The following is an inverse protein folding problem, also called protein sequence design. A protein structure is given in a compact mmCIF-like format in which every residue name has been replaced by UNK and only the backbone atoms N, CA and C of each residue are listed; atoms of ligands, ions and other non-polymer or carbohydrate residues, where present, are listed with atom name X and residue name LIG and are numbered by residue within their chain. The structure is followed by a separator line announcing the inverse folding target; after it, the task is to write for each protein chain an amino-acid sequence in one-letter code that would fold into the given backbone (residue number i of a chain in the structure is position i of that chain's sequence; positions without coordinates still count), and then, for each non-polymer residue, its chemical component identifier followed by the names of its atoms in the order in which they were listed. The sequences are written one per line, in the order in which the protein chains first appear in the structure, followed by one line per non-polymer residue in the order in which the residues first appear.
data_IF_804219298188
#
_entry.id   IF_804219298188
#
_cell.length_a   1.000
_cell.length_b   1.000
_cell.length_c   1.000
_cell.angle_alpha   90.00
_cell.angle_beta   90.00
_cell.angle_gamma   90.00
#
_symmetry.space_group_name_H-M   'P 1'
#
loop_
_entity.id
_entity.type
_entity.pdbx_description
1 polymer ?
#
# COMPACT_ATOMS: atom_id res chain seq x y z
N UNK A 1 14.17 -52.11 -15.49
CA UNK A 1 12.87 -52.18 -15.49
C UNK A 1 12.12 -50.82 -15.42
N UNK A 2 10.95 -51.17 -15.71
CA UNK A 2 10.07 -49.99 -15.94
C UNK A 2 8.82 -49.77 -14.92
N UNK A 3 9.02 -48.72 -14.33
CA UNK A 3 8.06 -48.05 -13.18
C UNK A 3 7.10 -48.09 -14.07
N UNK A 4 5.52 -48.33 -13.71
CA UNK A 4 4.02 -48.26 -13.58
C UNK A 4 3.85 -46.41 -13.63
N UNK A 5 3.17 -45.79 -14.07
CA UNK A 5 2.79 -44.35 -13.89
C UNK A 5 0.93 -45.12 -13.88
N UNK A 6 0.74 -44.73 -12.85
CA UNK A 6 -0.89 -44.84 -11.38
C UNK A 6 -0.82 -43.81 -12.40
N UNK A 7 -2.22 -44.12 -12.73
CA UNK A 7 -3.27 -42.65 -13.36
C UNK A 7 -4.40 -42.25 -12.31
N UNK A 8 -4.26 -41.41 -11.69
CA UNK A 8 -4.82 -40.65 -10.64
C UNK A 8 -6.65 -40.35 -11.26
N UNK A 9 -7.19 -40.49 -10.48
CA UNK A 9 -8.58 -40.30 -11.03
C UNK A 9 -8.95 -38.65 -10.93
N UNK A 10 -8.93 -38.08 -11.59
CA UNK A 10 -9.90 -36.45 -11.24
C UNK A 10 -10.91 -36.99 -10.33
N UNK A 11 -11.44 -36.18 -9.21
CA UNK A 11 -12.50 -35.88 -8.42
C UNK A 11 -13.01 -34.39 -8.90
N UNK A 12 -13.71 -34.99 -9.52
CA UNK A 12 -14.84 -33.73 -9.47
C UNK A 12 -14.78 -32.52 -8.35
N UNK A 13 -14.63 -31.33 -8.28
CA UNK A 13 -14.87 -30.79 -7.45
C UNK A 13 -16.03 -29.75 -7.54
N UNK A 14 -16.95 -29.62 -6.70
CA UNK A 14 -18.01 -28.74 -7.34
C UNK A 14 -17.97 -27.19 -7.60
N UNK A 15 -17.84 -26.35 -8.40
CA UNK A 15 -17.87 -25.14 -8.67
C UNK A 15 -19.48 -24.39 -8.01
N UNK A 16 -18.19 -23.78 -6.59
CA UNK A 16 -19.68 -23.06 -6.00
C UNK A 16 -19.46 -21.88 -6.41
N UNK A 17 -20.88 -21.47 -6.91
CA UNK A 17 -21.06 -20.02 -7.12
C UNK A 17 -20.41 -18.85 -6.78
N UNK A 18 -19.82 -17.58 -7.08
CA UNK A 18 -19.70 -16.65 -6.13
C UNK A 18 -20.47 -16.18 -5.47
N UNK A 19 -20.76 -15.68 -4.27
CA UNK A 19 -21.33 -14.80 -3.67
C UNK A 19 -21.22 -13.71 -3.94
N UNK A 20 -21.96 -12.95 -4.40
CA UNK A 20 -21.53 -11.08 -4.19
C UNK A 20 -21.78 -10.74 -2.79
N UNK A 21 -21.11 -10.74 -2.06
CA UNK A 21 -20.15 -9.69 -0.78
C UNK A 21 -21.12 -8.72 -0.42
N UNK A 22 -21.82 -8.09 0.01
CA UNK A 22 -22.23 -6.80 0.18
C UNK A 22 -21.17 -6.32 1.04
N UNK A 23 -20.05 -5.16 0.65
CA UNK A 23 -19.39 -4.49 1.71
C UNK A 23 -19.98 -3.50 2.35
N UNK A 24 -20.48 -3.49 3.18
CA UNK A 24 -20.93 -2.97 4.09
C UNK A 24 -19.75 -1.44 4.42
N UNK A 25 -19.63 -0.09 3.90
CA UNK A 25 -19.08 0.55 5.03
C UNK A 25 -18.81 0.94 6.05
N UNK A 26 -17.47 0.60 6.81
CA UNK A 26 -16.86 0.96 8.11
C UNK A 26 -16.28 1.81 7.96
N UNK A 27 -16.44 3.23 7.64
CA UNK A 27 -15.79 4.25 7.82
C UNK A 27 -16.37 5.15 9.29
N UNK A 28 -14.87 4.82 9.24
CA UNK A 28 -14.44 6.20 10.43
C UNK A 28 -13.38 5.50 11.24
N UNK A 29 -12.00 5.64 11.40
CA UNK A 29 -10.87 5.94 11.84
C UNK A 29 -10.13 7.26 12.09
N UNK A 30 -10.86 7.93 13.28
CA UNK A 30 -10.43 9.40 13.52
C UNK A 30 -9.15 8.89 13.84
N UNK A 31 -7.92 8.72 13.13
CA UNK A 31 -6.20 9.10 13.43
C UNK A 31 -6.06 10.13 13.35
N UNK A 32 -6.21 10.81 15.13
CA UNK A 32 -5.88 11.90 16.12
C UNK A 32 -4.82 11.83 15.93
N UNK A 33 -3.75 11.54 15.03
CA UNK A 33 -2.25 11.84 16.12
C UNK A 33 -1.91 13.17 16.14
N UNK A 34 -1.43 13.73 17.58
CA UNK A 34 -1.23 14.77 17.94
C UNK A 34 0.73 14.68 17.48
N UNK A 35 0.72 15.27 16.45
CA UNK A 35 2.02 15.59 15.98
C UNK A 35 2.61 16.42 16.61
N UNK A 36 3.57 15.96 17.64
CA UNK A 36 4.40 17.26 18.48
C UNK A 36 5.73 17.47 17.88
N UNK A 37 5.38 19.18 18.09
CA UNK A 37 6.11 19.96 17.95
C UNK A 37 6.50 21.14 17.17
N UNK A 38 5.76 22.38 17.71
CA UNK A 38 6.15 23.36 16.65
C UNK A 38 7.70 23.54 15.77
N UNK A 39 7.04 23.39 14.75
CA UNK A 39 8.06 24.09 13.33
C UNK A 39 7.80 25.65 13.88
N UNK A 40 9.04 25.90 14.49
CA UNK A 40 8.96 27.19 13.76
C UNK A 40 9.35 27.69 12.57
N UNK A 41 8.04 29.13 12.08
CA UNK A 41 8.67 29.35 10.81
C UNK A 41 9.93 29.31 10.15
N UNK A 42 10.00 28.09 9.47
CA UNK A 42 11.66 28.13 8.28
C UNK A 42 11.50 29.15 7.18
N UNK A 43 12.12 29.98 7.09
CA UNK A 43 12.09 30.52 5.65
C UNK A 43 12.48 30.32 4.77
N UNK A 44 11.87 30.24 3.63
CA UNK A 44 12.70 29.21 2.13
C UNK A 44 13.97 29.49 1.98
N UNK A 45 14.87 28.52 1.88
CA UNK A 45 16.09 28.42 2.10
C UNK A 45 16.22 28.65 0.39
N UNK A 46 17.11 29.30 -0.44
CA UNK A 46 17.26 28.94 -1.97
C UNK A 46 18.00 28.01 -2.22
N UNK A 47 17.11 27.60 -3.12
CA UNK A 47 17.33 26.05 -3.40
C UNK A 47 18.63 25.63 -3.68
N UNK A 48 19.23 26.75 -4.92
CA UNK A 48 20.71 26.78 -6.01
C UNK A 48 22.04 27.10 -4.70
N UNK A 49 21.86 28.07 -3.71
CA UNK A 49 22.68 28.38 -3.15
C UNK A 49 23.22 28.08 -1.71
N UNK A 50 22.16 27.03 -1.10
CA UNK A 50 22.15 26.48 0.28
C UNK A 50 22.77 25.15 0.03
N UNK A 51 23.85 25.47 0.81
CA UNK A 51 24.61 23.98 1.48
C UNK A 51 23.79 23.41 2.95
N UNK A 52 24.43 22.07 2.60
CA UNK A 52 23.92 21.48 4.13
C UNK A 52 24.64 21.44 5.01
N UNK A 53 24.24 22.09 5.90
CA UNK A 53 25.32 22.25 7.61
C UNK A 53 25.61 20.91 7.75
N UNK A 54 26.78 21.41 9.14
CA UNK A 54 26.84 20.19 9.08
C UNK A 54 26.40 18.68 9.82
N UNK A 55 25.78 17.77 9.88
CA UNK A 55 25.16 16.78 10.47
C UNK A 55 25.79 16.46 12.10
N UNK A 56 24.25 17.08 12.79
CA UNK A 56 24.55 16.89 14.24
C UNK A 56 24.63 15.03 14.53
N UNK A 57 24.68 14.22 13.66
CA UNK A 57 25.08 12.42 13.82
C UNK A 57 26.48 12.60 13.88
N UNK A 58 27.67 13.73 13.51
CA UNK A 58 28.71 13.33 13.26
C UNK A 58 29.35 14.55 14.66
N UNK A 59 29.10 14.69 15.99
CA UNK A 59 29.11 14.88 17.29
C UNK A 59 29.98 13.30 17.83
N UNK A 60 31.16 12.88 17.09
CA UNK A 60 32.33 11.85 17.77
C UNK A 60 32.10 12.18 18.99
N UNK A 61 31.42 11.34 19.72
CA UNK A 61 31.45 10.67 21.15
C UNK A 61 33.04 10.96 21.81
N UNK A 62 33.08 12.12 22.26
CA UNK A 62 34.44 12.34 22.99
C UNK A 62 34.11 11.71 24.06
N UNK A 63 35.02 10.49 24.42
CA UNK A 63 34.77 9.92 25.93
C UNK A 63 34.80 10.51 27.07
N UNK A 64 33.36 10.93 27.37
CA UNK A 64 33.45 11.12 28.49
C UNK A 64 33.22 10.45 29.39
N UNK A 65 34.69 9.85 30.03
CA UNK A 65 34.29 8.52 31.25
C UNK A 65 32.68 8.64 31.77
N UNK A 66 31.60 7.40 31.68
CA UNK A 66 30.65 7.70 32.31
C UNK A 66 30.86 6.77 33.21
N UNK A 67 30.67 7.20 34.21
CA UNK A 67 30.61 6.42 35.54
C UNK A 67 29.19 5.09 35.33
N UNK A 68 29.37 3.88 35.53
CA UNK A 68 28.72 3.31 35.52
C UNK A 68 27.68 3.44 36.02
N UNK A 69 26.47 3.97 35.88
CA UNK A 69 25.27 4.40 36.12
C UNK A 69 24.41 2.69 36.53
N UNK A 70 23.74 2.63 37.67
CA UNK A 70 23.02 1.35 37.87
C UNK A 70 21.96 0.95 36.64
N UNK A 71 22.31 0.33 35.31
CA UNK A 71 20.82 0.10 33.97
C UNK A 71 20.31 -0.82 34.99
N UNK A 72 18.86 -0.29 35.78
CA UNK A 72 18.31 -1.66 35.65
C UNK A 72 18.19 -2.22 34.79
N UNK A 73 18.58 -3.65 34.76
CA UNK A 73 18.58 -4.71 33.42
C UNK A 73 17.09 -4.79 33.26
N UNK A 74 16.54 -3.91 32.21
CA UNK A 74 15.74 -3.44 31.36
C UNK A 74 16.67 -4.86 29.98
N UNK A 75 17.09 -6.23 30.36
CA UNK A 75 17.13 -6.62 29.44
C UNK A 75 16.16 -7.05 28.69
N UNK A 76 16.04 -7.27 27.57
CA UNK A 76 14.59 -7.73 26.70
C UNK A 76 15.42 -9.06 26.80
N UNK A 77 14.58 -9.92 27.17
CA UNK A 77 13.89 -11.08 27.37
C UNK A 77 13.46 -11.30 26.41
N UNK A 78 13.61 -13.01 25.77
CA UNK A 78 13.24 -13.34 24.59
C UNK A 78 12.10 -14.28 24.72
N UNK A 79 10.87 -14.59 25.33
CA UNK A 79 9.89 -15.13 25.85
C UNK A 79 10.21 -16.35 25.24
N UNK A 80 10.19 -17.54 26.03
CA UNK A 80 10.73 -19.18 26.08
C UNK A 80 9.60 -19.52 25.37
N UNK A 81 10.10 -20.64 24.41
CA UNK A 81 9.26 -21.97 24.00
C UNK A 81 8.48 -21.24 22.08
N UNK A 82 7.34 -21.93 22.21
CA UNK A 82 5.92 -21.51 20.83
C UNK A 82 5.59 -20.37 21.52
N UNK A 83 5.35 -19.65 22.37
CA UNK A 83 4.36 -18.59 22.88
C UNK A 83 4.40 -17.28 21.90
N UNK A 84 5.88 -17.61 20.85
CA UNK A 84 6.00 -16.76 20.02
C UNK A 84 5.55 -17.00 18.52
N UNK A 85 5.33 -17.88 18.30
CA UNK A 85 5.01 -18.35 16.94
C UNK A 85 3.71 -18.43 16.63
N UNK A 86 3.25 -17.38 16.15
CA UNK A 86 1.65 -17.69 15.76
C UNK A 86 1.78 -17.85 14.13
N UNK A 87 1.24 -18.97 14.01
CA UNK A 87 1.20 -20.37 13.08
C UNK A 87 -0.13 -19.75 11.76
N UNK A 88 0.49 -19.16 11.02
CA UNK A 88 -0.68 -18.60 9.82
C UNK A 88 -0.42 -19.27 8.79
N UNK A 89 -1.41 -20.20 8.42
CA UNK A 89 -1.60 -21.24 7.26
C UNK A 89 -1.50 -20.19 5.84
N UNK A 90 -0.42 -20.44 5.02
CA UNK A 90 -0.29 -19.47 3.94
C UNK A 90 -0.88 -20.92 2.74
N UNK A 91 -1.93 -20.29 1.84
CA UNK A 91 -2.40 -20.94 1.02
C UNK A 91 -1.65 -20.62 -0.46
N UNK A 92 -1.49 -21.97 -1.00
CA UNK A 92 -0.40 -21.73 -2.18
C UNK A 92 -1.53 -21.38 -3.60
N UNK A 93 -1.45 -20.59 -3.93
CA UNK A 93 -2.29 -20.20 -5.76
C UNK A 93 -1.53 -20.23 -6.65
N UNK A 94 -0.27 -20.92 -6.60
CA UNK A 94 0.53 -20.80 -7.65
C UNK A 94 -0.58 -20.89 -9.09
N UNK A 95 -1.35 -22.33 -8.90
CA UNK A 95 -1.91 -23.22 -9.82
C UNK A 95 -2.94 -22.40 -10.64
N UNK A 96 -3.60 -21.10 -10.20
CA UNK A 96 -4.62 -20.27 -10.65
C UNK A 96 -3.68 -19.38 -11.10
N UNK A 97 -2.67 -19.20 -11.28
CA UNK A 97 -1.83 -18.13 -12.32
C UNK A 97 -2.33 -17.35 -12.94
N UNK A 98 -3.03 -17.37 -14.41
CA UNK A 98 -2.80 -16.87 -15.15
C UNK A 98 -4.72 -16.31 -14.70
N UNK A 99 -5.25 -16.97 -13.74
CA UNK A 99 -6.61 -16.85 -13.57
C UNK A 99 -6.69 -15.17 -11.91
N UNK A 100 -5.31 -15.39 -11.66
CA UNK A 100 -5.68 -14.27 -10.33
C UNK A 100 -4.89 -13.12 -10.95
N UNK A 101 -4.19 -13.14 -11.87
CA UNK A 101 -3.54 -12.33 -12.79
C UNK A 101 -4.51 -11.18 -13.37
N UNK A 102 -5.09 -10.68 -12.88
CA UNK A 102 -5.97 -9.29 -13.83
C UNK A 102 -4.69 -8.16 -14.34
N UNK A 103 -4.39 -8.94 -16.04
CA UNK A 103 -3.46 -8.13 -16.18
C UNK A 103 -3.52 -6.54 -16.44
N UNK A 104 -4.52 -6.41 -15.87
CA UNK A 104 -4.31 -4.82 -15.33
C UNK A 104 -5.22 -4.60 -14.01
N UNK A 105 -5.09 -4.65 -13.20
CA UNK A 105 -5.96 -4.32 -12.16
C UNK A 105 -6.13 -2.84 -11.94
N UNK A 106 -5.49 -2.19 -12.27
CA UNK A 106 -5.81 -0.55 -12.70
C UNK A 106 -6.59 -0.09 -13.89
N UNK A 107 -6.83 -1.37 -14.57
CA UNK A 107 -7.48 -1.18 -16.28
C UNK A 107 -9.19 -0.74 -15.88
N UNK A 108 -9.74 -0.70 -14.07
CA UNK A 108 -10.72 -0.02 -14.50
C UNK A 108 -10.80 1.10 -13.26
N UNK A 109 -11.05 2.41 -13.93
CA UNK A 109 -11.11 3.36 -13.28
C UNK A 109 -12.26 3.84 -13.37
N UNK A 110 -12.94 4.30 -11.86
CA UNK A 110 -14.36 4.60 -11.06
C UNK A 110 -14.57 6.20 -12.32
N UNK A 111 -15.68 6.77 -13.18
CA UNK A 111 -16.23 7.39 -13.44
C UNK A 111 -16.30 8.94 -12.20
N UNK A 112 -15.68 9.86 -12.49
CA UNK A 112 -16.41 10.97 -11.46
C UNK A 112 -18.20 11.50 -11.62
N UNK A 113 -18.43 11.61 -12.50
CA UNK A 113 -19.71 11.59 -13.22
C UNK A 113 -20.36 11.11 -12.30
N UNK A 114 -20.08 10.12 -13.53
CA UNK A 114 -21.61 8.68 -13.41
C UNK A 114 -21.53 7.40 -12.30
N UNK A 115 -20.07 7.71 -11.39
CA UNK A 115 -19.36 6.63 -10.63
C UNK A 115 -19.63 5.07 -10.92
N UNK A 116 -19.39 4.68 -12.07
CA UNK A 116 -19.05 3.53 -12.46
C UNK A 116 -17.74 3.04 -12.83
N UNK A 117 -17.59 1.93 -12.88
CA UNK A 117 -16.26 1.18 -12.89
C UNK A 117 -16.53 1.16 -14.38
N UNK A 118 -15.32 1.75 -15.01
CA UNK A 118 -14.82 1.78 -17.14
C UNK A 118 -13.95 1.17 -17.02
N UNK A 119 -13.35 0.27 -18.35
CA UNK A 119 -11.76 0.48 -18.39
C UNK A 119 -11.54 1.69 -19.08
N UNK A 120 -9.69 2.06 -18.42
CA UNK A 120 -9.21 3.42 -18.80
C UNK A 120 -9.84 3.93 -20.06
N UNK A 121 -9.28 2.90 -21.03
CA UNK A 121 -9.84 2.84 -22.59
C UNK A 121 -11.64 3.17 -22.62
N UNK A 122 -11.67 3.26 -22.30
CA UNK A 122 -13.33 3.89 -22.39
C UNK A 122 -13.47 5.19 -21.88
N UNK A 123 -12.59 5.62 -21.21
CA UNK A 123 -12.65 7.48 -20.73
C UNK A 123 -11.61 8.14 -21.20
N UNK A 124 -11.53 9.25 -20.71
CA UNK A 124 -10.51 10.61 -21.00
C UNK A 124 -10.11 11.13 -19.45
N UNK A 125 -8.72 10.99 -19.07
CA UNK A 125 -8.31 11.79 -17.60
C UNK A 125 -8.85 13.40 -18.35
N UNK A 126 -9.14 14.48 -17.77
CA UNK A 126 -9.32 15.90 -17.84
C UNK A 126 -8.65 16.73 -16.92
N UNK A 127 -7.74 17.74 -17.19
CA UNK A 127 -7.10 18.95 -16.13
C UNK A 127 -8.13 19.67 -15.68
N UNK A 128 -7.78 20.29 -14.85
CA UNK A 128 -8.55 21.45 -14.77
C UNK A 128 -8.71 22.85 -15.07
N UNK A 129 -9.24 23.55 -15.55
CA UNK A 129 -8.42 24.79 -16.21
C UNK A 129 -8.07 25.60 -15.58
N UNK A 130 -6.66 26.23 -16.37
CA UNK A 130 -5.68 27.43 -15.72
C UNK A 130 -4.51 26.02 -15.09
N UNK A 131 -4.83 24.55 -15.15
CA UNK A 131 -3.67 23.99 -14.54
C UNK A 131 -2.55 23.12 -15.56
N UNK A 132 -1.79 22.62 -15.21
CA UNK A 132 -0.69 21.99 -15.94
C UNK A 132 -1.51 20.92 -16.62
N UNK A 133 -1.56 19.91 -18.05
CA UNK A 133 -1.68 19.42 -18.24
C UNK A 133 -1.58 18.13 -17.99
N UNK A 134 -0.61 17.95 -16.71
CA UNK A 134 0.12 16.62 -16.43
C UNK A 134 -0.24 16.64 -15.18
N UNK A 135 -1.54 17.88 -15.20
CA UNK A 135 -2.42 17.60 -13.51
C UNK A 135 -3.88 17.37 -14.20
N UNK A 136 -3.84 16.15 -14.17
CA UNK A 136 -5.30 15.67 -14.67
C UNK A 136 -6.00 14.83 -13.37
N UNK A 137 -6.74 15.56 -12.56
CA UNK A 137 -7.33 15.30 -11.50
C UNK A 137 -9.07 14.78 -11.67
N UNK A 138 -9.88 14.63 -12.76
CA UNK A 138 -10.73 14.24 -13.09
C UNK A 138 -10.76 12.86 -14.16
N UNK A 139 -11.13 11.84 -14.33
CA UNK A 139 -11.46 10.57 -15.30
C UNK A 139 -13.01 10.60 -15.53
N UNK A 140 -13.22 10.45 -16.62
CA UNK A 140 -14.58 10.86 -17.04
C UNK A 140 -14.84 9.81 -18.14
N UNK A 141 -15.83 8.26 -18.04
CA UNK A 141 -16.70 7.86 -19.00
C UNK A 141 -16.89 8.37 -20.25
N UNK A 142 -16.55 7.88 -21.42
CA UNK A 142 -17.02 8.11 -22.88
C UNK A 142 -18.41 8.95 -22.92
N UNK A 143 -19.56 8.53 -22.52
CA UNK A 143 -20.60 8.72 -22.33
C UNK A 143 -20.81 10.02 -21.20
N UNK A 144 -20.12 10.01 -20.12
CA UNK A 144 -20.10 11.48 -19.67
C UNK A 144 -19.35 12.57 -20.02
N UNK A 145 -18.32 12.41 -21.34
CA UNK A 145 -17.55 12.98 -21.63
C UNK A 145 -17.94 13.74 -22.74
N UNK A 146 -18.85 12.94 -23.75
CA UNK A 146 -19.99 13.27 -24.48
C UNK A 146 -21.01 13.91 -24.33
N UNK A 147 -21.79 13.55 -23.27
CA UNK A 147 -22.72 14.42 -23.06
C UNK A 147 -23.02 15.76 -21.97
N UNK A 148 -21.86 16.78 -23.04
CA UNK A 148 -21.51 18.21 -22.44
C UNK A 148 -21.77 19.15 -23.69
N UNK A 149 -22.76 18.50 -24.49
CA UNK A 149 -23.52 18.73 -25.74
C UNK A 149 -24.79 19.79 -25.20
#
# INVERSE_FOLDING_TARGET
ERVPIVREAAVAVPRASPQTETLSETSSLASDSPHRSARGKRKPLPHRTHVAGKSALKRRQTSAVRTPRPVAASGVSFAGGKDLAAFCSVASFRDCNEQLWFTNPQANVMCERCRKRVPQKQGRLRGQPGCSSFMCDEFLCNECSDGDG
#
